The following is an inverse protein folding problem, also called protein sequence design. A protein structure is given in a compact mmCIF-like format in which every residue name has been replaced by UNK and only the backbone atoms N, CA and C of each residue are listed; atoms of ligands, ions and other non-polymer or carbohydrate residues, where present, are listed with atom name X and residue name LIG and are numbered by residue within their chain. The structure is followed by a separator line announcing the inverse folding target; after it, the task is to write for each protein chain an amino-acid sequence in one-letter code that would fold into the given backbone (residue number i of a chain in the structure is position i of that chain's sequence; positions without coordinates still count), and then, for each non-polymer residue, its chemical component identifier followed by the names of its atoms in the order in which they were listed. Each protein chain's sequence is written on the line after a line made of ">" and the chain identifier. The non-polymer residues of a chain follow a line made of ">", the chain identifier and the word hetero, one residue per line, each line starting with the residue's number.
data_IF_346627017266
#
_entry.id   IF_346627017266
#
_cell.length_a   1.000
_cell.length_b   1.000
_cell.length_c   1.000
_cell.angle_alpha   90.00
_cell.angle_beta   90.00
_cell.angle_gamma   90.00
#
_symmetry.space_group_name_H-M   'P 1'
#
loop_
_entity.id
_entity.type
_entity.pdbx_description
1 polymer ?
#
# COMPACT_ATOMS: atom_id res chain seq x y z
N UNK A 1 -6.72 8.09 -0.76
CA UNK A 1 -7.88 7.83 -1.48
C UNK A 1 -7.88 6.55 -2.69
N UNK A 2 -9.11 5.80 -2.69
CA UNK A 2 -9.11 4.50 -3.46
C UNK A 2 -8.53 4.98 -5.23
N UNK A 3 -8.62 5.92 -5.30
CA UNK A 3 -8.01 6.30 -6.80
C UNK A 3 -6.31 5.98 -6.70
N UNK A 4 -5.82 6.39 -5.18
CA UNK A 4 -4.60 5.82 -5.81
C UNK A 4 -4.53 4.50 -5.62
N UNK A 5 -5.01 3.49 -6.01
CA UNK A 5 -4.72 1.98 -6.23
C UNK A 5 -5.08 1.77 -7.49
N UNK A 6 -4.83 2.56 -9.03
CA UNK A 6 -4.75 2.89 -10.29
C UNK A 6 -3.52 1.56 -10.71
N UNK A 7 -2.68 2.16 -9.95
CA UNK A 7 -0.97 1.41 -10.44
C UNK A 7 -1.51 -0.22 -9.95
N UNK A 8 -2.22 -0.65 -9.76
CA UNK A 8 -2.41 -1.92 -9.43
C UNK A 8 -2.95 -2.43 -11.27
N UNK A 9 -3.31 -1.99 -11.93
CA UNK A 9 -3.99 -2.46 -13.62
C UNK A 9 -2.62 -2.47 -14.08
N UNK A 10 -1.43 -2.23 -13.90
CA UNK A 10 0.22 -2.58 -14.16
C UNK A 10 1.02 -3.40 -13.45
N UNK A 11 0.17 -3.75 -12.47
CA UNK A 11 0.60 -5.36 -11.93
C UNK A 11 0.77 -6.33 -13.11
N UNK A 12 1.54 -7.30 -13.33
CA UNK A 12 2.56 -8.18 -13.99
C UNK A 12 1.75 -9.96 -13.45
N UNK A 13 0.39 -9.60 -13.38
CA UNK A 13 -0.99 -10.96 -12.95
C UNK A 13 -1.91 -10.86 -14.03
N UNK A 14 -2.40 -11.93 -14.16
CA UNK A 14 -3.17 -13.01 -15.04
C UNK A 14 -4.77 -12.37 -14.64
N UNK A 15 -4.75 -12.64 -13.92
CA UNK A 15 -5.89 -11.99 -12.84
C UNK A 15 -6.30 -10.90 -11.44
N UNK A 16 -7.48 -9.79 -11.80
CA UNK A 16 -7.15 -9.01 -10.24
C UNK A 16 -8.57 -9.23 -10.22
N UNK A 17 -8.93 -9.33 -9.03
CA UNK A 17 -9.81 -9.60 -8.28
C UNK A 17 -10.06 -8.38 -7.51
N UNK A 18 -11.37 -7.53 -7.60
CA UNK A 18 -11.63 -6.02 -6.40
C UNK A 18 -12.66 -7.04 -5.74
N UNK A 19 -12.25 -6.74 -4.49
CA UNK A 19 -13.38 -6.71 -3.10
C UNK A 19 -13.81 -5.44 -2.92
N UNK A 20 -14.59 -4.78 -3.39
CA UNK A 20 -15.36 -4.07 -2.22
C UNK A 20 -16.26 -3.55 -1.51
N UNK A 21 -16.10 -3.07 -0.35
CA UNK A 21 -16.74 -3.33 0.94
C UNK A 21 -17.09 -1.80 1.41
N UNK A 22 -18.41 -1.40 0.99
CA UNK A 22 -19.01 0.13 1.60
C UNK A 22 -18.66 1.31 0.59
N UNK A 23 -18.48 0.79 -0.43
CA UNK A 23 -18.11 1.89 -1.95
C UNK A 23 -18.72 2.60 -1.51
N UNK A 24 -18.51 4.05 -1.90
CA UNK A 24 -19.88 4.81 -2.59
C UNK A 24 -19.92 4.84 -4.52
N UNK A 25 -21.29 5.33 -4.49
CA UNK A 25 -21.44 4.66 -5.75
C UNK A 25 -20.51 5.79 -6.92
N UNK A 26 -20.32 6.78 -6.95
CA UNK A 26 -19.41 7.63 -7.59
C UNK A 26 -17.64 6.62 -7.53
N UNK A 27 -17.33 6.38 -6.30
CA UNK A 27 -16.30 5.30 -6.63
C UNK A 27 -16.33 4.04 -7.41
N UNK A 28 -17.51 3.49 -7.31
CA UNK A 28 -17.97 2.38 -7.87
C UNK A 28 -17.58 2.37 -9.35
N UNK A 29 -18.20 3.59 -9.78
CA UNK A 29 -18.56 3.92 -11.31
C UNK A 29 -17.43 4.39 -11.53
N UNK A 30 -16.62 5.05 -10.92
CA UNK A 30 -14.86 5.40 -11.48
C UNK A 30 -13.83 4.44 -11.81
N UNK A 31 -14.25 3.01 -10.73
CA UNK A 31 -13.29 1.89 -11.24
C UNK A 31 -13.89 1.52 -12.01
N UNK A 32 -14.94 1.12 -12.43
CA UNK A 32 -15.83 0.44 -13.42
C UNK A 32 -15.80 1.21 -14.78
N UNK A 33 -15.47 2.70 -14.99
CA UNK A 33 -14.89 3.69 -16.34
C UNK A 33 -13.33 2.87 -16.72
N UNK A 34 -12.92 3.50 -15.01
CA UNK A 34 -11.49 3.10 -15.41
C UNK A 34 -11.09 1.83 -16.02
N UNK A 35 -11.66 0.58 -15.62
CA UNK A 35 -11.37 -0.90 -15.94
C UNK A 35 -11.79 -0.76 -17.12
N UNK A 36 -12.79 -0.48 -17.66
CA UNK A 36 -13.52 -0.51 -19.54
C UNK A 36 -12.55 0.14 -19.78
N UNK A 37 -12.25 1.48 -19.58
CA UNK A 37 -11.09 2.59 -20.64
C UNK A 37 -9.87 1.86 -20.63
N UNK A 38 -9.25 1.25 -19.62
CA UNK A 38 -8.15 0.21 -19.89
C UNK A 38 -8.29 -0.96 -20.62
N UNK A 39 -9.15 -1.30 -20.89
CA UNK A 39 -9.28 -2.66 -21.92
C UNK A 39 -8.83 -3.69 -20.65
N UNK A 40 -9.14 -3.71 -19.77
CA UNK A 40 -8.63 -4.75 -18.34
C UNK A 40 -9.99 -5.68 -17.79
N UNK A 41 -11.49 -5.55 -18.50
CA UNK A 41 -12.83 -5.86 -17.78
C UNK A 41 -12.53 -7.62 -17.89
N UNK A 42 -11.89 -8.34 -19.24
CA UNK A 42 -11.30 -9.44 -18.99
C UNK A 42 -10.49 -10.09 -18.45
N UNK A 43 -9.46 -9.55 -17.70
CA UNK A 43 -8.83 -9.64 -16.31
C UNK A 43 -9.08 -9.38 -15.24
N UNK A 44 -9.86 -8.88 -15.13
CA UNK A 44 -10.65 -8.06 -13.83
C UNK A 44 -12.19 -8.86 -13.50
N UNK A 45 -12.38 -9.57 -12.35
CA UNK A 45 -13.09 -9.69 -11.46
C UNK A 45 -13.45 -9.08 -10.26
N UNK A 46 -14.52 -8.42 -10.35
CA UNK A 46 -15.43 -7.62 -9.03
C UNK A 46 -16.28 -7.70 -8.45
N UNK A 47 -16.52 -8.25 -6.70
CA UNK A 47 -17.35 -8.23 -5.86
C UNK A 47 -17.64 -6.74 -5.03
N UNK A 48 -19.05 -6.56 -5.34
CA UNK A 48 -19.06 -4.99 -4.83
C UNK A 48 -20.30 -4.56 -3.98
N UNK A 49 -19.78 -3.94 -2.37
CA UNK A 49 -20.90 -3.87 -1.66
C UNK A 49 -20.93 -2.49 -1.75
N UNK A 50 -22.04 -1.55 -1.89
CA UNK A 50 -21.52 0.10 -2.11
C UNK A 50 -22.53 0.40 -0.66
N UNK A 51 -22.34 1.64 -0.31
CA UNK A 51 -23.08 2.21 1.50
C UNK A 51 -24.44 1.84 0.82
N UNK A 52 -25.46 1.86 -0.04
CA UNK A 52 -26.63 1.71 0.07
C UNK A 52 -26.98 0.21 -0.05
N UNK A 53 -26.07 -0.84 0.16
CA UNK A 53 -26.18 -2.13 0.57
C UNK A 53 -26.32 -2.43 1.63
N UNK A 54 -26.83 -3.51 2.33
CA UNK A 54 -27.02 -3.83 3.86
C UNK A 54 -25.65 -3.87 4.58
N UNK A 55 -25.15 -3.14 5.53
CA UNK A 55 -23.95 -3.99 6.07
C UNK A 55 -23.10 -4.98 6.34
N UNK A 56 -24.18 -5.88 6.70
CA UNK A 56 -24.00 -7.82 6.79
C UNK A 56 -23.08 -7.90 5.58
N UNK A 57 -23.50 -8.06 4.40
CA UNK A 57 -23.35 -8.09 3.02
C UNK A 57 -21.75 -8.16 2.70
N UNK A 58 -20.90 -7.07 3.11
CA UNK A 58 -19.33 -6.48 3.63
C UNK A 58 -18.76 -7.68 3.75
N UNK A 59 -19.24 -8.42 5.03
CA UNK A 59 -18.57 -9.63 5.11
C UNK A 59 -18.14 -11.24 4.95
N UNK A 60 -19.09 -10.87 3.37
CA UNK A 60 -19.09 -11.96 2.76
C UNK A 60 -18.19 -11.80 0.88
N UNK A 61 -17.97 -10.37 1.13
CA UNK A 61 -17.23 -9.74 -0.47
C UNK A 61 -15.72 -10.49 0.04
N UNK A 62 -14.84 -10.18 1.30
CA UNK A 62 -13.89 -10.84 1.14
C UNK A 62 -13.68 -12.64 0.59
N UNK A 63 -14.93 -13.39 1.29
CA UNK A 63 -14.88 -14.68 1.28
C UNK A 63 -15.33 -14.94 -0.47
N UNK A 64 -16.35 -14.40 -1.17
CA UNK A 64 -16.11 -14.60 -2.51
C UNK A 64 -15.24 -14.20 -3.39
N UNK A 65 -14.76 -12.85 -2.97
CA UNK A 65 -13.50 -12.54 -3.53
C UNK A 65 -12.19 -13.69 -3.56
N UNK A 66 -11.88 -14.03 -2.20
CA UNK A 66 -11.32 -14.99 -2.09
C UNK A 66 -11.50 -16.19 -2.92
N UNK A 67 -12.44 -16.80 -2.56
CA UNK A 67 -13.24 -18.38 -3.34
C UNK A 67 -12.73 -17.72 -4.81
N UNK A 68 -12.77 -16.85 -5.67
CA UNK A 68 -12.53 -16.98 -7.01
C UNK A 68 -11.20 -17.04 -7.01
N UNK A 69 -10.45 -16.22 -6.35
CA UNK A 69 -9.00 -16.10 -6.06
C UNK A 69 -8.30 -17.84 -6.42
N UNK A 70 -8.75 -18.48 -5.26
CA UNK A 70 -8.62 -19.79 -5.13
C UNK A 70 -8.82 -20.73 -6.49
N UNK A 71 -9.76 -20.37 -6.98
CA UNK A 71 -10.39 -21.10 -8.51
C UNK A 71 -9.40 -21.02 -9.12
N UNK A 72 -9.30 -19.35 -9.44
CA UNK A 72 -8.07 -19.34 -10.83
C UNK A 72 -6.74 -19.62 -10.64
N UNK A 73 -6.37 -19.50 -9.09
CA UNK A 73 -4.80 -20.17 -8.87
C UNK A 73 -4.60 -21.42 -8.73
N UNK A 74 -5.50 -22.04 -8.44
CA UNK A 74 -5.72 -23.67 -8.48
C UNK A 74 -5.80 -24.21 -9.49
N UNK A 75 -6.87 -24.16 -10.32
CA UNK A 75 -7.22 -24.61 -11.49
C UNK A 75 -6.64 -24.44 -13.14
N UNK A 76 -5.85 -23.07 -13.07
CA UNK A 76 -5.56 -22.79 -14.03
C UNK A 76 -4.26 -22.01 -13.48
N UNK A 77 -3.71 -22.80 -12.79
CA UNK A 77 -2.30 -22.20 -12.15
C UNK A 77 -1.77 -20.44 -12.55
N UNK A 78 -2.88 -19.65 -12.32
CA UNK A 78 -3.10 -18.54 -12.42
C UNK A 78 -2.25 -17.94 -11.24
N UNK A 79 -1.85 -16.78 -12.03
CA UNK A 79 -0.68 -15.35 -10.81
C UNK A 79 -2.22 -14.13 -10.63
N UNK A 80 -2.75 -14.89 -9.37
CA UNK A 80 -3.87 -13.66 -9.39
C UNK A 80 -3.78 -12.99 -8.10
N UNK A 81 -3.85 -11.15 -8.84
CA UNK A 81 -4.18 -10.17 -7.17
C UNK A 81 -5.40 -10.26 -6.93
N UNK A 82 -5.44 -9.88 -5.67
CA UNK A 82 -6.91 -9.74 -4.97
C UNK A 82 -6.59 -8.06 -4.31
N UNK A 83 -7.43 -7.37 -4.36
CA UNK A 83 -7.90 -5.98 -3.96
C UNK A 83 -8.73 -6.11 -3.26
N UNK A 84 -9.16 -6.10 -1.62
CA UNK A 84 -9.80 -5.58 -0.81
C UNK A 84 -9.51 -4.51 -0.70
N UNK A 85 -10.77 -3.72 -0.68
CA UNK A 85 -10.76 -2.28 0.01
C UNK A 85 -12.38 -2.11 0.76
N UNK A 86 -12.73 -1.26 1.28
CA UNK A 86 -12.26 -1.11 2.43
C UNK A 86 -12.26 -1.59 3.33
N UNK A 87 -11.08 -2.31 4.17
CA UNK A 87 -11.03 -3.60 5.38
C UNK A 87 -11.50 -2.15 6.84
N UNK A 88 -11.41 -1.51 6.67
CA UNK A 88 -11.94 -0.74 8.13
C UNK A 88 -13.25 -0.83 7.89
N UNK A 89 -14.22 -0.28 6.66
CA UNK A 89 -15.56 -1.00 6.26
C UNK A 89 -15.93 -1.95 6.62
N UNK A 90 -15.41 -3.04 6.24
CA UNK A 90 -15.30 -4.58 7.03
C UNK A 90 -15.52 -4.84 8.56
N UNK A 91 -14.91 -4.46 8.78
CA UNK A 91 -13.99 -4.26 10.12
C UNK A 91 -15.59 -3.60 11.05
N UNK A 92 -15.99 -2.65 10.87
CA UNK A 92 -17.34 -2.07 10.76
C UNK A 92 -18.59 -2.47 11.12
N UNK A 93 -18.59 -3.09 10.19
CA UNK A 93 -19.82 -4.00 9.41
C UNK A 93 -19.86 -5.45 10.75
N UNK A 94 -18.29 -5.96 11.11
CA UNK A 94 -18.31 -7.01 11.87
C UNK A 94 -18.68 -6.53 13.49
N UNK A 95 -18.22 -5.52 13.77
CA UNK A 95 -18.62 -4.32 15.10
C UNK A 95 -19.92 -4.82 14.92
N UNK A 96 -20.90 -4.02 14.16
CA UNK A 96 -22.01 -4.12 14.46
C UNK A 96 -23.18 -5.42 14.27
N UNK A 97 -22.28 -6.53 13.91
CA UNK A 97 -22.97 -7.60 14.02
C UNK A 97 -22.66 -8.18 14.94
N UNK A 98 -21.48 -8.16 15.57
CA UNK A 98 -21.00 -8.17 16.53
C UNK A 98 -21.99 -7.62 18.24
N UNK A 99 -22.45 -6.63 18.46
CA UNK A 99 -23.10 -5.81 18.82
C UNK A 99 -24.07 -6.07 19.20
N UNK A 100 -25.15 -6.45 18.00
CA UNK A 100 -25.95 -7.63 17.74
C UNK A 100 -26.20 -8.54 18.66
N UNK A 101 -25.26 -9.58 18.33
CA UNK A 101 -25.21 -10.36 19.22
C UNK A 101 -24.52 -10.50 20.85
N UNK A 102 -24.72 -9.37 21.26
CA UNK A 102 -24.50 -8.85 22.71
C UNK A 102 -23.09 -9.38 23.17
N UNK A 103 -21.96 -9.68 22.33
CA UNK A 103 -21.02 -9.45 22.64
C UNK A 103 -20.12 -7.94 22.95
N UNK A 104 -19.31 -8.62 24.21
CA UNK A 104 -17.97 -7.24 24.67
C UNK A 104 -17.23 -6.86 23.31
N UNK A 105 -17.31 -5.32 23.38
CA UNK A 105 -16.32 -4.84 22.70
C UNK A 105 -15.09 -5.08 23.67
N UNK A 106 -13.93 -5.07 22.13
CA UNK A 106 -12.59 -5.05 22.73
C UNK A 106 -12.08 -3.37 22.69
N UNK A 107 -10.94 -3.35 22.02
CA UNK A 107 -10.16 -1.93 21.50
C UNK A 107 -10.98 -1.25 20.73
N UNK A 108 -10.80 -0.10 20.20
CA UNK A 108 -11.91 0.75 19.53
C UNK A 108 -13.20 0.31 18.85
N UNK A 109 -14.22 0.02 20.11
CA UNK A 109 -15.22 -0.51 20.11
C UNK A 109 -15.52 -1.71 18.94
N UNK A 110 -14.53 -2.19 18.66
CA UNK A 110 -14.17 -3.31 17.59
C UNK A 110 -14.55 -4.88 18.55
N UNK A 111 -15.15 -6.08 18.27
CA UNK A 111 -15.13 -7.30 18.24
C UNK A 111 -13.79 -7.75 18.89
N UNK A 112 -14.20 -8.41 19.66
CA UNK A 112 -12.64 -9.80 20.17
C UNK A 112 -12.27 -10.15 19.46
N UNK A 113 -12.88 -10.88 18.31
CA UNK A 113 -12.61 -11.60 16.95
C UNK A 113 -12.21 -11.18 15.94
N UNK A 114 -11.42 -9.65 15.89
CA UNK A 114 -11.27 -9.31 14.90
C UNK A 114 -9.81 -9.19 14.55
N UNK A 115 -8.76 -9.59 15.04
CA UNK A 115 -7.53 -10.32 14.92
C UNK A 115 -8.19 -12.05 13.80
N UNK A 116 -8.90 -12.66 14.74
CA UNK A 116 -8.55 -13.90 13.85
C UNK A 116 -9.26 -13.83 13.07
N UNK A 117 -10.40 -13.02 12.74
CA UNK A 117 -11.32 -12.98 11.52
C UNK A 117 -10.50 -12.56 10.23
N UNK A 118 -9.48 -10.93 10.55
CA UNK A 118 -8.46 -10.77 9.49
C UNK A 118 -7.39 -12.21 9.11
N UNK A 119 -7.25 -12.85 10.13
CA UNK A 119 -5.99 -13.71 9.76
C UNK A 119 -6.69 -14.77 9.22
N UNK A 120 -7.85 -15.20 9.06
CA UNK A 120 -8.35 -16.12 8.02
C UNK A 120 -8.63 -15.33 7.00
N UNK A 121 -8.76 -14.06 6.57
CA UNK A 121 -8.91 -13.38 4.83
C UNK A 121 -7.65 -13.69 4.22
N UNK A 122 -6.16 -13.06 5.28
CA UNK A 122 -4.99 -12.54 5.25
C UNK A 122 -3.76 -14.14 4.46
N UNK A 123 -4.44 -14.97 5.28
CA UNK A 123 -3.85 -16.20 5.09
C UNK A 123 -3.74 -16.86 3.91
N UNK A 124 -4.99 -16.78 2.98
CA UNK A 124 -5.28 -17.00 1.79
C UNK A 124 -4.00 -16.17 0.63
N UNK A 125 -3.24 -15.78 1.59
CA UNK A 125 -2.26 -15.22 0.42
C UNK A 125 -0.83 -16.32 0.29
N UNK A 126 -0.75 -17.13 -0.97
CA UNK A 126 0.07 -18.24 -0.61
C UNK A 126 0.20 -18.71 -2.48
N UNK A 127 1.23 -19.16 -2.04
CA UNK A 127 1.77 -19.50 -3.84
C UNK A 127 1.89 -21.06 -3.47
N UNK A 128 0.80 -21.38 -4.65
CA UNK A 128 0.97 -23.29 -4.62
C UNK A 128 1.79 -23.69 -5.24
N UNK A 129 2.17 -24.80 -4.90
CA UNK A 129 3.29 -25.52 -5.78
C UNK A 129 2.71 -26.03 -7.29
N UNK A 130 1.82 -26.05 -7.78
CA UNK A 130 1.59 -26.11 -8.88
C UNK A 130 1.78 -24.99 -9.80
N UNK A 131 2.22 -23.72 -9.37
CA UNK A 131 2.23 -22.11 -9.98
C UNK A 131 1.74 -21.11 -9.98
N UNK A 132 0.30 -21.56 -9.26
CA UNK A 132 -0.62 -20.50 -9.75
C UNK A 132 0.01 -19.78 -8.26
N UNK A 133 -0.36 -18.76 -7.93
CA UNK A 133 -0.71 -17.87 -6.48
C UNK A 133 -1.59 -17.00 -6.68
N UNK A 134 -2.14 -16.17 -5.08
CA UNK A 134 -2.79 -15.01 -4.66
C UNK A 134 -2.02 -14.42 -3.45
N UNK A 135 -1.90 -13.54 -4.40
CA UNK A 135 -1.34 -11.84 -3.75
C UNK A 135 -2.62 -10.98 -2.85
N UNK A 136 -2.71 -10.75 -1.69
CA UNK A 136 -3.51 -10.05 -1.54
C UNK A 136 -3.03 -8.35 -1.18
N UNK A 137 -3.97 -7.36 -1.48
CA UNK A 137 -3.37 -5.88 -0.87
C UNK A 137 -4.78 -5.79 -0.27
N UNK A 138 -4.78 -5.49 0.76
CA UNK A 138 -5.56 -5.07 1.88
C UNK A 138 -5.48 -3.17 1.99
N UNK A 139 -6.53 -2.83 1.54
CA UNK A 139 -6.51 -1.51 1.83
C UNK A 139 -7.45 -1.06 3.23
N UNK A 140 -6.66 -0.14 4.06
CA UNK A 140 -7.11 0.68 5.34
C UNK A 140 -7.62 1.68 5.45
N UNK A 141 -8.39 2.47 5.55
CA UNK A 141 -8.83 3.66 5.69
C UNK A 141 -8.33 4.27 6.65
N UNK A 142 -7.74 5.46 7.36
CA UNK A 142 -6.87 5.73 8.17
C UNK A 142 -7.44 7.11 8.84
N UNK A 143 -8.64 6.82 9.85
CA UNK A 143 -9.65 7.96 10.73
C UNK A 143 -8.16 8.86 11.48
N UNK A 144 -8.09 10.28 10.86
CA UNK A 144 -7.79 11.36 11.52
C UNK A 144 -5.93 10.74 11.11
N UNK A 145 -5.78 9.72 10.10
CA UNK A 145 -4.03 9.61 10.38
C UNK A 145 -3.64 8.27 11.12
N UNK A 146 -4.50 7.90 11.99
CA UNK A 146 -3.92 7.04 13.46
C UNK A 146 -3.77 5.39 12.86
N UNK A 147 -2.74 5.23 12.70
CA UNK A 147 -2.15 3.73 12.56
C UNK A 147 -2.23 3.04 13.85
N UNK A 148 -2.52 3.51 15.06
CA UNK A 148 -2.90 2.47 15.94
C UNK A 148 -4.08 2.22 16.25
N UNK A 149 -5.20 2.51 15.28
CA UNK A 149 -6.37 1.94 15.49
C UNK A 149 -6.57 0.51 15.19
N UNK A 150 -7.47 -0.35 15.69
CA UNK A 150 -7.38 -1.54 15.58
C UNK A 150 -6.98 -2.37 14.18
N UNK A 151 -7.85 -1.75 13.69
CA UNK A 151 -7.68 -2.28 11.91
C UNK A 151 -6.39 -2.27 11.30
N UNK A 152 -6.21 -0.64 10.89
CA UNK A 152 -4.41 -1.03 10.47
C UNK A 152 -3.72 -1.93 11.68
N UNK A 153 -3.51 -1.53 12.98
CA UNK A 153 -2.82 -2.24 13.57
C UNK A 153 -2.48 -3.58 13.47
N UNK A 154 -3.38 -4.37 13.33
CA UNK A 154 -3.91 -5.59 13.26
C UNK A 154 -3.79 -6.19 11.77
N UNK A 155 -3.73 -5.43 11.15
CA UNK A 155 -3.76 -5.84 9.58
C UNK A 155 -1.93 -5.60 9.31
N UNK A 156 -1.52 -5.13 9.96
CA UNK A 156 -0.18 -4.93 9.88
C UNK A 156 0.46 -5.59 10.74
N UNK A 157 0.19 -6.32 11.80
CA UNK A 157 0.74 -7.63 12.09
C UNK A 157 1.00 -8.85 11.53
N UNK A 158 -0.74 -8.79 10.71
CA UNK A 158 -0.88 -10.40 10.11
C UNK A 158 0.10 -10.23 8.67
N UNK A 159 -0.06 -9.26 7.58
CA UNK A 159 0.99 -8.75 6.72
C UNK A 159 2.03 -9.06 6.46
N UNK A 160 2.90 -9.26 5.40
CA UNK A 160 4.27 -9.40 5.25
C UNK A 160 5.06 -7.71 5.19
N UNK A 161 3.91 -6.80 4.90
CA UNK A 161 4.45 -5.39 4.45
C UNK A 161 3.01 -4.76 4.58
N UNK A 162 3.14 -3.39 4.94
CA UNK A 162 2.11 -2.33 4.67
C UNK A 162 2.84 -0.84 4.14
N UNK A 163 2.26 -0.19 3.08
CA UNK A 163 2.66 0.73 2.74
C UNK A 163 1.74 1.88 3.32
N UNK A 164 2.62 2.77 3.71
CA UNK A 164 1.91 3.87 4.30
C UNK A 164 1.53 4.89 3.30
N UNK A 165 0.50 5.62 2.91
CA UNK A 165 0.37 6.28 2.10
C UNK A 165 -0.04 8.14 2.73
N UNK A 166 0.67 9.41 2.32
CA UNK A 166 0.57 10.61 2.68
C UNK A 166 0.33 11.54 1.15
N UNK A 167 -0.05 12.68 1.70
CA UNK A 167 0.03 13.91 0.77
C UNK A 167 1.11 14.18 1.10
N UNK A 168 2.31 14.69 -0.14
CA UNK A 168 3.14 14.98 0.23
C UNK A 168 2.53 16.57 -0.16
N UNK A 169 3.50 18.03 0.80
CA UNK A 169 2.69 19.07 0.39
C UNK A 169 3.53 20.09 -0.34
N UNK A 170 5.10 19.25 -0.38
CA UNK A 170 5.94 20.10 -1.15
C UNK A 170 6.25 19.72 -2.56
N UNK A 171 5.34 18.46 -2.90
CA UNK A 171 4.74 18.38 -4.77
C UNK A 171 3.69 18.63 -4.73
N UNK A 172 2.63 18.22 -3.59
CA UNK A 172 1.00 18.13 -4.07
C UNK A 172 0.62 17.02 -4.40
N UNK A 173 1.71 15.69 -4.67
CA UNK A 173 1.21 14.49 -4.88
C UNK A 173 1.10 13.45 -3.82
N UNK A 174 0.48 12.48 -3.86
CA UNK A 174 0.46 11.44 -2.58
C UNK A 174 1.29 10.45 -3.21
N UNK A 175 2.55 10.52 -2.41
CA UNK A 175 3.75 9.08 -1.95
C UNK A 175 3.45 8.27 -1.04
N UNK A 176 4.12 7.50 -1.02
CA UNK A 176 4.72 5.98 -0.43
C UNK A 176 5.62 6.90 0.66
N UNK A 177 5.20 6.74 2.16
CA UNK A 177 5.91 7.19 2.87
C UNK A 177 6.72 6.37 3.74
N UNK A 178 8.32 6.03 3.54
CA UNK A 178 9.31 5.41 3.72
C UNK A 178 9.55 5.32 5.31
N UNK A 179 9.17 5.80 6.03
CA UNK A 179 9.62 5.89 7.31
C UNK A 179 8.65 4.80 8.26
N UNK A 180 7.39 5.09 7.93
CA UNK A 180 5.80 4.66 7.87
C UNK A 180 5.44 3.12 7.20
N UNK A 181 6.25 2.71 6.39
CA UNK A 181 6.18 1.76 5.45
C UNK A 181 6.87 1.02 5.90
N UNK A 182 6.88 -0.58 5.66
CA UNK A 182 7.75 -1.74 6.26
C UNK A 182 7.62 -2.79 5.19
N UNK A 183 8.78 -3.33 5.19
CA UNK A 183 8.52 -4.63 4.23
C UNK A 183 9.47 -5.88 5.25
N UNK A 184 8.75 -6.65 5.64
CA UNK A 184 9.32 -7.64 6.40
C UNK A 184 10.31 -8.70 5.35
N UNK A 185 9.53 -8.83 4.55
CA UNK A 185 10.44 -10.03 3.53
C UNK A 185 11.74 -8.98 2.49
N UNK A 186 12.07 -8.08 2.51
CA UNK A 186 12.99 -6.91 2.30
C UNK A 186 14.50 -7.69 2.29
N UNK A 187 14.64 -8.26 3.24
CA UNK A 187 15.99 -8.81 3.12
C UNK A 187 16.39 -10.41 2.95
N UNK A 188 15.51 -10.75 2.23
CA UNK A 188 14.81 -12.13 1.27
C UNK A 188 15.39 -11.66 -0.10
N UNK A 189 14.97 -10.40 -0.70
CA UNK A 189 15.30 -10.14 -1.94
C UNK A 189 16.38 -9.07 -2.13
N UNK A 190 16.29 -7.90 -1.31
CA UNK A 190 17.26 -7.08 -1.54
C UNK A 190 19.06 -7.53 -1.36
N UNK A 191 19.43 -7.16 -2.70
CA UNK A 191 20.43 -7.34 -2.81
C UNK A 191 21.31 -8.89 -3.33
N UNK A 192 20.05 -10.25 -3.04
CA UNK A 192 20.07 -11.18 -3.25
C UNK A 192 19.23 -11.84 -5.15
N UNK A 193 18.39 -10.97 -4.96
CA UNK A 193 17.44 -11.07 -6.21
C UNK A 193 17.16 -9.84 -7.16
N UNK A 194 17.89 -8.45 -6.55
CA UNK A 194 17.82 -7.85 -7.08
C UNK A 194 19.75 -6.76 -7.17
N UNK A 195 19.58 -5.81 -7.30
CA UNK A 195 21.37 -5.37 -8.03
C UNK A 195 22.18 -5.51 -6.45
N UNK A 196 23.10 -5.93 -6.76
CA UNK A 196 24.46 -6.32 -5.46
C UNK A 196 24.14 -5.08 -4.46
N UNK A 197 24.20 -3.37 -5.16
CA UNK A 197 23.96 -2.08 -4.25
C UNK A 197 22.74 -1.58 -3.92
N UNK A 198 21.73 -2.37 -4.13
CA UNK A 198 20.32 -2.02 -3.80
C UNK A 198 20.40 -1.87 -1.67
N UNK A 199 21.09 -2.55 -0.96
CA UNK A 199 21.30 -2.41 -0.08
C UNK A 199 21.70 -0.73 0.54
N UNK A 200 22.51 -0.56 -0.12
CA UNK A 200 23.42 0.38 -0.11
C UNK A 200 22.70 1.96 -0.22
N UNK A 201 22.38 1.71 -1.32
CA UNK A 201 21.87 2.70 -2.18
C UNK A 201 20.45 3.26 -1.23
N UNK A 202 19.65 1.82 -0.77
CA UNK A 202 18.43 2.51 0.14
C UNK A 202 18.65 2.75 1.84
N UNK A 203 19.73 2.21 2.16
CA UNK A 203 20.16 2.66 3.60
C UNK A 203 20.71 4.76 2.93
N UNK A 204 21.67 4.87 2.26
CA UNK A 204 21.56 6.29 1.77
C UNK A 204 20.54 6.83 1.84
N UNK A 205 19.22 6.63 1.11
CA UNK A 205 18.16 7.43 0.68
C UNK A 205 17.80 7.57 2.10
N UNK A 206 17.27 6.43 2.53
CA UNK A 206 16.35 6.58 4.21
C UNK A 206 17.24 7.76 5.17
N UNK A 207 18.38 7.69 5.15
CA UNK A 207 19.03 8.20 5.84
C UNK A 207 19.14 9.89 5.21
N UNK A 208 19.37 10.33 4.02
CA UNK A 208 19.11 11.20 3.71
C UNK A 208 17.93 11.95 3.75
N UNK A 209 16.88 11.22 3.56
CA UNK A 209 15.21 11.86 3.64
C UNK A 209 15.21 11.74 5.35
N UNK A 210 15.80 11.14 5.61
CA UNK A 210 15.96 11.74 7.34
C UNK A 210 16.37 13.00 8.04
N UNK A 211 17.56 13.07 7.14
CA UNK A 211 18.43 14.53 7.30
C UNK A 211 17.59 15.62 6.84
N UNK A 212 16.95 15.35 6.06
CA UNK A 212 15.93 16.48 4.97
C UNK A 212 14.82 16.24 5.91
N UNK A 213 14.33 15.69 6.86
CA UNK A 213 12.79 15.48 7.64
C UNK A 213 13.48 16.43 9.22
N UNK A 214 14.40 16.43 9.47
CA UNK A 214 15.57 17.13 10.38
C UNK A 214 15.63 18.49 9.94
N UNK A 215 15.99 18.77 8.59
CA UNK A 215 16.34 20.13 7.96
C UNK A 215 15.03 21.04 7.82
N UNK A 216 13.80 20.34 7.53
CA UNK A 216 12.56 20.85 7.51
C UNK A 216 11.84 21.29 8.98
N UNK A 217 12.22 20.47 10.12
CA UNK A 217 11.94 20.97 10.93
C UNK A 217 12.83 22.10 11.80
N UNK A 218 14.25 22.47 11.32
CA UNK A 218 14.89 23.52 11.48
C UNK A 218 14.04 24.78 10.88
N UNK A 219 14.16 24.51 9.79
CA UNK A 219 13.56 25.70 8.99
C UNK A 219 11.77 26.25 9.44
N UNK A 220 11.32 25.01 9.68
CA UNK A 220 9.90 25.37 10.89
C UNK A 220 10.48 26.20 12.15
N UNK A 221 11.23 26.28 12.63
CA UNK A 221 11.90 26.87 14.09
C UNK A 221 12.13 27.59 14.21
N UNK A 222 12.46 28.00 12.48
CA UNK A 222 13.12 29.65 12.23
C UNK A 222 14.74 29.28 13.09
N UNK A 223 15.22 28.31 12.35
CA UNK A 223 16.80 28.18 12.49
C UNK A 223 17.46 28.46 11.05
N UNK A 224 18.30 28.97 11.11
CA UNK A 224 19.44 29.05 9.70
C UNK A 224 19.71 27.97 9.46
N UNK A 225 19.34 27.27 7.35
CA UNK A 225 20.12 26.30 7.38
C UNK A 225 21.61 26.50 6.72
N UNK A 226 22.13 25.29 6.93
CA UNK A 226 22.88 24.84 6.26
C UNK A 226 23.41 24.34 4.99
N UNK A 227 24.18 24.91 3.96
CA UNK A 227 24.48 24.56 2.81
C UNK A 227 24.02 22.79 2.60
N UNK A 228 24.43 22.19 3.64
CA UNK A 228 23.62 20.47 3.89
C UNK A 228 22.60 19.96 3.72
N UNK A 229 21.78 21.12 4.68
CA UNK A 229 20.93 21.29 5.23
C UNK A 229 19.71 21.64 3.62
N UNK A 230 19.58 22.55 2.61
CA UNK A 230 19.08 22.95 1.89
C UNK A 230 19.81 22.08 0.55
N UNK A 231 20.77 21.22 0.75
CA UNK A 231 21.13 19.95 -0.52
C UNK A 231 20.64 18.71 -0.07
N UNK A 232 19.63 18.38 1.33
CA UNK A 232 18.98 17.76 2.20
C UNK A 232 17.44 17.74 1.41
N UNK A 233 16.86 19.13 1.78
CA UNK A 233 15.55 19.31 1.60
C UNK A 233 15.10 19.31 -0.31
N UNK A 234 16.36 19.42 -1.07
CA UNK A 234 16.21 19.51 -2.95
C UNK A 234 16.32 18.12 -3.06
N UNK A 235 16.90 17.29 -2.01
CA UNK A 235 17.12 16.10 -2.39
C UNK A 235 15.85 15.10 -2.47
N UNK A 236 15.29 15.50 -0.99
CA UNK A 236 14.25 14.94 -0.62
C UNK A 236 13.03 15.19 -1.67
N UNK A 237 12.93 16.39 -2.22
CA UNK A 237 11.72 17.27 -2.54
C UNK A 237 12.22 15.97 -4.24
N UNK A 238 13.01 16.06 -4.80
CA UNK A 238 13.32 15.58 -6.24
C UNK A 238 13.05 13.45 -6.03
N UNK A 239 13.73 13.53 -4.79
CA UNK A 239 13.41 11.90 -4.29
C UNK A 239 11.74 11.46 -4.26
N UNK A 240 10.75 12.53 -3.49
CA UNK A 240 9.61 12.31 -3.40
C UNK A 240 8.99 12.13 -4.83
N UNK A 241 8.88 13.05 -5.79
CA UNK A 241 8.86 13.33 -6.79
C UNK A 241 9.54 11.79 -7.89
N UNK A 242 10.08 11.54 -7.51
CA UNK A 242 10.53 10.62 -9.00
C UNK A 242 10.80 9.16 -8.03
N UNK A 243 10.79 9.08 -7.16
CA UNK A 243 10.53 7.29 -7.15
C UNK A 243 9.52 7.05 -5.43
N UNK A 244 8.99 8.34 -4.95
CA UNK A 244 8.17 7.75 -3.59
C UNK A 244 6.36 8.10 -4.31
N UNK A 245 6.29 8.75 -5.20
CA UNK A 245 4.44 9.23 -6.00
C UNK A 245 4.64 7.84 -6.69
N UNK A 246 3.34 7.97 -6.23
CA UNK A 246 2.26 6.77 -6.61
C UNK A 246 2.11 6.48 -8.08
N UNK A 247 1.99 7.71 -8.94
CA UNK A 247 1.87 8.16 -10.56
C UNK A 247 3.29 7.25 -10.87
N UNK A 248 4.37 7.23 -9.88
CA UNK A 248 5.86 6.40 -10.53
C UNK A 248 5.62 5.24 -11.05
N UNK A 249 6.69 4.76 -12.35
CA UNK A 249 6.16 3.55 -12.70
C UNK A 249 7.98 2.79 -13.21
N UNK A 250 8.76 2.22 -12.48
CA UNK A 250 10.30 1.91 -12.87
C UNK A 250 9.83 0.49 -12.45
N UNK A 251 10.86 -0.01 -13.20
CA UNK A 251 11.48 -1.63 -12.40
C UNK A 251 12.74 -1.37 -11.07
N UNK A 252 13.04 -1.81 -10.65
CA UNK A 252 14.32 -2.41 -9.70
C UNK A 252 15.03 -1.61 -9.88
N UNK A 253 16.30 -1.79 -10.96
CA UNK A 253 17.00 -1.54 -11.48
C UNK A 253 17.09 -0.02 -11.82
N UNK A 254 16.05 0.82 -13.25
CA UNK A 254 15.40 2.06 -13.21
C UNK A 254 15.33 2.80 -12.12
N UNK A 255 14.48 2.20 -10.55
CA UNK A 255 14.01 2.89 -9.33
C UNK A 255 16.10 3.11 -9.05
N UNK A 256 16.71 1.82 -8.71
CA UNK A 256 18.45 2.42 -8.13
C UNK A 256 19.13 3.47 -9.05
N UNK A 257 18.88 3.40 -10.68
CA UNK A 257 19.86 4.30 -11.33
C UNK A 257 19.04 5.82 -11.05
N UNK A 258 18.08 5.94 -10.93
CA UNK A 258 17.05 7.48 -10.58
C UNK A 258 18.19 7.78 -9.22
N UNK A 259 17.83 6.74 -8.19
CA UNK A 259 18.42 7.13 -6.82
C UNK A 259 19.77 7.03 -7.02
N UNK A 260 21.00 6.70 -7.43
CA UNK A 260 22.61 6.96 -7.82
C UNK A 260 22.38 8.30 -8.54
N UNK A 261 21.53 8.54 -9.73
CA UNK A 261 21.51 9.96 -10.38
C UNK A 261 21.19 11.49 -9.63
N UNK A 262 20.17 10.90 -8.33
CA UNK A 262 19.99 12.04 -7.14
C UNK A 262 21.02 12.08 -6.41
N UNK A 263 21.47 10.53 -5.70
CA UNK A 263 23.09 11.23 -4.67
C UNK A 263 24.18 12.31 -6.01
N UNK A 264 24.78 11.43 -6.73
CA UNK A 264 25.37 12.59 -7.91
C UNK A 264 25.24 14.13 -8.12
N UNK A 265 23.90 14.03 -8.03
CA UNK A 265 23.25 15.64 -8.39
C UNK A 265 23.43 16.37 -7.38
N UNK A 266 23.29 16.13 -5.98
CA UNK A 266 23.55 16.57 -4.53
C UNK A 266 24.64 16.67 -3.63
N UNK A 267 24.85 15.51 -3.56
CA UNK A 267 26.37 15.07 -2.97
C UNK A 267 27.49 14.67 -3.57
N UNK A 268 27.56 14.76 -4.80
CA UNK A 268 28.88 14.45 -5.11
C UNK A 268 30.05 15.46 -4.74
N UNK A 269 31.26 15.05 -4.38
CA UNK A 269 32.02 15.85 -3.84
C UNK A 269 32.52 16.85 -4.94
N UNK A 270 32.73 18.45 -4.62
CA UNK A 270 33.08 19.30 -5.37
C UNK A 270 34.49 19.14 -6.09
N UNK A 271 34.92 18.62 -7.18
CA UNK A 271 35.88 18.21 -7.69
C UNK A 271 36.28 20.06 -8.17
N UNK A 272 37.10 20.27 -6.79
CA UNK A 272 37.94 21.44 -6.76
C UNK A 272 39.65 21.28 -6.86
N UNK A 273 39.51 21.26 -8.00
CA UNK A 273 41.44 20.98 -8.80
C UNK A 273 42.26 21.17 -7.36
#
# INVERSE_FOLDING_TARGET
>A
SLHDALPILRAETDKIILGGMGMTNDDYLYFKNVFSNAGALDRIVSFMNTTENPPVERLLIPDMALTAAEYFAVNNNEKVLVLLTDMTSYADALAIVSNRMDQIPSKDSMPGSLYSDLAKIYEKAVQFPSGGSITIIAVTTLSGGDITHAVPDNTGYITEGQLFLRRDSDIGKVIVDPFRSLSRLKQLVTGKKTRKDHPQVMNAAVRLYADAANAKTKLENGFDLTNYDERTLAFAKDYSNQLLAIDVNLDTTEMLDVAWSLFGKYFRPDRKS
#
